data_IF_829733946308
#
_entry.id   IF_829733946308
#
_cell.length_a   1.000
_cell.length_b   1.000
_cell.length_c   1.000
_cell.angle_alpha   90.00
_cell.angle_beta   90.00
_cell.angle_gamma   90.00
#
_symmetry.space_group_name_H-M   'P 1'
#
loop_
_entity.id
_entity.type
_entity.pdbx_description
1 polymer ?
#
# COMPACT_ATOMS: atom_id res chain seq x y z
N UNK A 1 19.24 -79.31 -6.89
CA UNK A 1 18.57 -78.65 -6.19
C UNK A 1 18.25 -76.95 -6.42
N UNK A 2 16.62 -77.35 -6.49
CA UNK A 2 16.37 -76.30 -7.55
C UNK A 2 15.68 -74.88 -6.12
N UNK A 3 16.24 -73.78 -7.00
CA UNK A 3 15.55 -72.30 -6.52
C UNK A 3 16.19 -71.57 -5.07
N UNK A 4 16.06 -70.38 -5.28
CA UNK A 4 14.97 -69.07 -5.46
C UNK A 4 15.54 -67.74 -6.46
N UNK A 5 14.69 -67.98 -7.19
CA UNK A 5 14.52 -66.14 -7.61
C UNK A 5 14.47 -64.91 -6.49
N UNK A 6 15.37 -63.99 -6.83
CA UNK A 6 14.91 -62.55 -5.54
C UNK A 6 14.22 -61.75 -6.62
N UNK A 7 12.89 -61.87 -6.48
CA UNK A 7 11.61 -60.77 -7.01
C UNK A 7 12.48 -59.54 -6.53
N UNK A 8 12.43 -58.85 -7.38
CA UNK A 8 12.58 -57.30 -7.41
C UNK A 8 11.33 -57.08 -7.14
N UNK A 9 10.75 -56.20 -5.64
CA UNK A 9 9.96 -55.84 -5.57
C UNK A 9 9.57 -54.58 -6.27
N UNK A 10 8.63 -54.03 -6.38
CA UNK A 10 8.17 -53.01 -7.34
C UNK A 10 8.10 -51.51 -6.36
N UNK A 11 8.48 -50.36 -6.92
CA UNK A 11 9.21 -49.27 -6.18
C UNK A 11 7.93 -48.89 -6.17
N UNK A 12 6.90 -49.25 -5.24
CA UNK A 12 5.96 -48.03 -4.69
C UNK A 12 6.42 -46.71 -3.92
N UNK A 13 6.36 -45.53 -4.79
CA UNK A 13 6.77 -44.14 -4.54
C UNK A 13 5.59 -43.74 -3.33
N UNK A 14 6.10 -42.81 -2.46
CA UNK A 14 5.35 -42.46 -1.41
C UNK A 14 4.34 -42.34 -1.71
N UNK A 15 2.98 -42.82 -1.07
CA UNK A 15 0.98 -42.34 -1.86
C UNK A 15 0.92 -41.28 -0.92
N UNK A 16 0.94 -40.38 -2.09
CA UNK A 16 0.13 -38.86 -1.94
C UNK A 16 -0.89 -39.45 -1.23
N UNK A 17 -1.02 -38.53 -0.20
CA UNK A 17 -2.41 -38.42 0.51
C UNK A 17 -3.10 -37.27 -0.14
N UNK A 18 -3.80 -37.84 -1.06
CA UNK A 18 -4.99 -36.57 -1.81
C UNK A 18 -5.66 -36.53 -0.37
N UNK A 19 -5.98 -35.36 0.07
CA UNK A 19 -6.49 -34.76 1.15
C UNK A 19 -7.00 -33.93 0.01
N UNK A 20 -8.49 -33.93 0.12
CA UNK A 20 -9.57 -33.26 -0.68
C UNK A 20 -9.67 -31.59 -0.09
N UNK A 21 -10.02 -31.22 -0.82
CA UNK A 21 -9.91 -29.76 -0.36
C UNK A 21 -9.23 -28.34 -0.44
N UNK A 22 -9.30 -28.22 -2.15
CA UNK A 22 -8.45 -26.89 -2.57
C UNK A 22 -9.96 -25.60 -2.08
N UNK A 23 -8.96 -24.80 -0.82
CA UNK A 23 -9.99 -24.08 -0.69
C UNK A 23 -9.98 -23.12 -1.51
N UNK A 24 -11.38 -23.38 -1.82
CA UNK A 24 -11.40 -22.01 -3.70
C UNK A 24 -12.05 -20.72 -2.70
N UNK A 25 -11.09 -19.55 -2.67
CA UNK A 25 -11.65 -18.30 -1.71
C UNK A 25 -12.91 -17.73 -2.95
N UNK A 26 -13.38 -18.00 -3.90
CA UNK A 26 -13.91 -17.25 -4.67
C UNK A 26 -15.56 -18.55 -4.64
N UNK A 27 -15.68 -19.14 -3.93
CA UNK A 27 -16.67 -20.16 -4.12
C UNK A 27 -18.35 -18.98 -3.83
N UNK A 28 -18.54 -17.93 -4.46
CA UNK A 28 -19.67 -17.39 -5.26
C UNK A 28 -20.77 -18.37 -4.06
N UNK A 29 -21.81 -18.09 -3.73
CA UNK A 29 -22.99 -18.91 -3.37
C UNK A 29 -23.83 -18.29 -4.35
N UNK A 30 -23.92 -18.95 -5.18
CA UNK A 30 -24.66 -19.15 -6.36
C UNK A 30 -26.28 -18.91 -6.04
N UNK A 31 -27.00 -18.52 -5.91
CA UNK A 31 -28.23 -17.80 -5.68
C UNK A 31 -28.76 -18.50 -6.93
N UNK A 32 -29.52 -19.41 -6.85
CA UNK A 32 -30.22 -19.94 -8.34
C UNK A 32 -31.07 -19.10 -9.45
N UNK A 33 -30.10 -18.65 -10.27
CA UNK A 33 -30.59 -17.46 -11.56
C UNK A 33 -29.88 -18.71 -12.55
N UNK A 34 -31.13 -19.46 -13.52
CA UNK A 34 -30.82 -20.04 -14.84
C UNK A 34 -29.46 -19.69 -15.87
N UNK A 35 -29.19 -20.82 -16.09
CA UNK A 35 -28.52 -20.92 -17.48
C UNK A 35 -27.81 -20.06 -17.91
N UNK A 36 -26.86 -19.21 -17.77
CA UNK A 36 -26.05 -18.30 -18.13
C UNK A 36 -24.77 -18.60 -18.16
N UNK A 37 -24.16 -19.39 -18.96
CA UNK A 37 -23.00 -19.83 -19.06
C UNK A 37 -21.83 -18.43 -18.25
N UNK A 38 -20.95 -19.40 -17.18
CA UNK A 38 -20.55 -18.29 -16.41
C UNK A 38 -19.02 -17.58 -17.52
N UNK A 39 -19.55 -16.04 -17.72
CA UNK A 39 -19.13 -15.34 -18.34
C UNK A 39 -17.41 -15.61 -18.02
N UNK A 40 -16.57 -15.93 -19.09
CA UNK A 40 -14.82 -16.22 -19.24
C UNK A 40 -14.33 -15.33 -18.39
N UNK A 41 -13.67 -16.08 -17.09
CA UNK A 41 -12.76 -14.92 -16.62
C UNK A 41 -12.00 -13.64 -17.54
N UNK A 42 -11.52 -12.93 -17.27
CA UNK A 42 -10.83 -11.67 -18.32
C UNK A 42 -9.41 -12.50 -18.27
N UNK A 43 -9.62 -12.71 -19.12
CA UNK A 43 -8.18 -13.49 -19.63
C UNK A 43 -7.04 -12.33 -19.33
N UNK A 44 -5.91 -12.77 -18.35
CA UNK A 44 -4.81 -12.34 -17.70
C UNK A 44 -4.04 -11.87 -18.90
N UNK A 45 -4.04 -10.53 -19.25
CA UNK A 45 -3.74 -9.43 -20.62
C UNK A 45 -2.45 -10.08 -20.89
N UNK A 46 -2.04 -10.42 -22.01
CA UNK A 46 -0.99 -11.20 -22.74
C UNK A 46 -0.25 -10.26 -23.26
N UNK A 47 -0.50 -8.85 -23.04
CA UNK A 47 -0.68 -7.37 -23.59
C UNK A 47 -0.37 -6.31 -22.56
N UNK A 48 0.03 -6.14 -21.67
CA UNK A 48 0.84 -4.83 -21.42
C UNK A 48 1.80 -4.78 -21.34
N UNK A 49 2.22 -3.91 -22.28
CA UNK A 49 3.52 -3.81 -22.36
C UNK A 49 4.31 -3.04 -20.99
N UNK A 50 5.62 -3.33 -21.43
CA UNK A 50 6.29 -2.38 -20.42
C UNK A 50 5.77 -1.08 -20.07
N UNK A 51 5.71 -0.26 -19.71
CA UNK A 51 5.21 0.72 -18.64
C UNK A 51 6.68 1.42 -18.85
N UNK A 52 6.38 3.05 -19.14
CA UNK A 52 7.61 3.57 -18.77
C UNK A 52 7.35 4.63 -17.55
N UNK A 53 8.49 4.22 -16.54
CA UNK A 53 8.78 4.77 -15.27
C UNK A 53 9.65 5.58 -15.18
N UNK A 54 9.16 6.85 -14.53
CA UNK A 54 10.74 7.20 -13.94
C UNK A 54 10.80 7.25 -12.78
N UNK A 55 12.22 6.78 -12.31
CA UNK A 55 12.95 6.66 -11.05
C UNK A 55 13.52 7.92 -10.72
N UNK A 56 13.34 8.65 -9.71
CA UNK A 56 13.99 10.33 -9.18
C UNK A 56 14.54 9.25 -7.62
N UNK A 57 15.62 9.58 -7.78
CA UNK A 57 16.24 9.37 -6.47
C UNK A 57 16.92 10.60 -5.20
N UNK A 58 17.05 10.31 -3.83
CA UNK A 58 16.95 11.40 -3.38
C UNK A 58 18.17 10.98 -2.13
N UNK A 59 18.62 9.70 -2.32
CA UNK A 59 19.74 9.28 -1.58
C UNK A 59 18.68 8.17 -0.17
N UNK A 60 18.71 8.49 1.09
CA UNK A 60 18.64 7.87 2.10
C UNK A 60 18.84 6.69 2.60
N UNK A 61 18.87 5.59 3.68
CA UNK A 61 19.23 4.56 3.99
C UNK A 61 19.58 3.65 2.51
N UNK A 62 18.21 3.31 1.59
CA UNK A 62 19.12 2.45 0.44
C UNK A 62 20.25 2.85 -0.06
N UNK A 63 20.55 4.03 -0.06
CA UNK A 63 21.89 4.35 -1.24
C UNK A 63 23.11 4.72 0.15
N UNK A 64 23.05 4.29 1.07
CA UNK A 64 24.41 4.19 2.21
C UNK A 64 25.25 3.22 1.98
N UNK A 65 26.20 3.79 1.89
CA UNK A 65 27.50 2.41 2.30
C UNK A 65 28.67 3.36 2.95
N UNK A 66 29.49 2.08 3.02
CA UNK A 66 30.12 2.82 4.33
C UNK A 66 31.82 3.15 3.90
N UNK A 67 32.66 4.70 3.94
CA UNK A 67 33.44 5.35 3.80
C UNK A 67 34.41 4.79 4.59
N UNK A 68 35.47 4.09 3.96
CA UNK A 68 36.72 4.09 4.80
C UNK A 68 37.89 4.95 5.12
N UNK A 69 37.27 6.20 4.90
CA UNK A 69 38.46 7.53 4.91
C UNK A 69 37.87 8.10 5.87
N UNK A 70 36.70 8.54 5.62
CA UNK A 70 35.49 9.26 7.20
C UNK A 70 35.02 7.74 8.29
N UNK A 71 35.34 6.73 7.63
CA UNK A 71 35.06 5.88 8.81
C UNK A 71 33.52 5.49 9.16
N UNK A 72 33.02 6.17 8.33
CA UNK A 72 30.99 6.74 8.66
C UNK A 72 30.66 6.00 7.42
N UNK A 73 28.76 6.04 7.46
CA UNK A 73 28.34 5.67 6.61
C UNK A 73 27.55 7.17 6.01
N UNK A 74 27.74 7.07 4.80
CA UNK A 74 27.54 8.26 4.06
C UNK A 74 26.74 8.14 2.47
N UNK A 75 25.75 8.78 1.99
CA UNK A 75 24.54 8.53 1.00
C UNK A 75 25.75 8.75 0.03
N UNK A 76 25.79 7.40 -0.63
CA UNK A 76 26.87 7.36 -2.18
C UNK A 76 25.59 7.14 -3.21
N UNK A 77 26.29 6.84 -4.38
CA UNK A 77 25.43 6.73 -5.32
C UNK A 77 24.33 5.35 -5.75
N UNK A 78 23.28 6.25 -6.88
CA UNK A 78 21.80 5.60 -6.35
C UNK A 78 22.05 4.05 -7.01
N UNK A 79 21.68 3.36 -5.85
CA UNK A 79 21.80 2.22 -6.33
C UNK A 79 20.28 1.53 -7.26
N UNK A 80 19.31 2.24 -7.06
CA UNK A 80 17.95 2.14 -7.64
C UNK A 80 18.40 0.63 -8.88
N UNK A 81 18.83 1.52 -9.85
CA UNK A 81 19.62 0.81 -10.80
C UNK A 81 19.67 -0.30 -10.76
N UNK A 82 21.12 -0.49 -9.99
CA UNK A 82 22.02 -2.19 -9.87
C UNK A 82 20.19 -2.82 -8.93
N UNK A 83 19.96 -2.72 -8.50
CA UNK A 83 18.72 -3.33 -7.68
C UNK A 83 17.87 -3.94 -8.79
N UNK A 84 17.19 -2.83 -9.51
CA UNK A 84 16.11 -3.26 -10.97
C UNK A 84 16.54 -4.49 -11.51
N UNK A 85 17.80 -4.34 -11.77
CA UNK A 85 18.74 -5.07 -12.67
C UNK A 85 18.69 -5.95 -11.88
N UNK A 86 18.89 -6.56 -10.87
CA UNK A 86 18.78 -7.82 -10.02
C UNK A 86 17.61 -8.60 -10.06
N UNK A 87 16.86 -7.63 -9.37
CA UNK A 87 15.44 -8.04 -9.37
C UNK A 87 14.60 -8.42 -10.74
N UNK A 88 15.30 -8.44 -12.14
CA UNK A 88 14.53 -8.30 -13.12
C UNK A 88 13.16 -7.61 -13.63
N UNK A 89 13.10 -5.77 -13.42
CA UNK A 89 12.12 -5.19 -13.44
C UNK A 89 12.04 -5.24 -14.66
N UNK A 90 10.56 -5.69 -15.07
CA UNK A 90 10.21 -5.95 -16.87
C UNK A 90 9.94 -4.09 -17.27
N UNK A 91 10.04 -3.16 -16.58
CA UNK A 91 9.20 -2.13 -16.72
C UNK A 91 10.48 -0.93 -17.65
N UNK A 92 10.06 -0.55 -18.13
CA UNK A 92 11.51 0.77 -18.92
C UNK A 92 11.26 1.97 -18.16
N UNK A 93 12.22 1.73 -17.74
CA UNK A 93 12.93 2.71 -16.48
C UNK A 93 13.80 3.70 -16.80
N UNK A 94 13.19 5.05 -16.54
CA UNK A 94 14.01 6.33 -16.80
C UNK A 94 15.08 6.34 -15.48
N UNK A 95 16.22 6.96 -15.05
CA UNK A 95 16.64 7.58 -13.90
C UNK A 95 17.04 8.85 -14.11
N UNK A 96 16.75 9.78 -13.01
CA UNK A 96 16.76 10.97 -12.62
C UNK A 96 17.49 11.03 -10.90
N UNK A 97 18.33 11.40 -10.92
CA UNK A 97 18.68 12.12 -9.77
C UNK A 97 18.90 13.12 -9.16
N UNK A 98 17.80 13.75 -8.27
CA UNK A 98 17.35 14.81 -7.48
C UNK A 98 18.29 15.47 -6.54
N UNK A 99 18.39 14.44 -5.94
CA UNK A 99 19.74 14.73 -4.75
C UNK A 99 20.71 13.96 -4.03
N UNK A 100 21.75 13.72 -3.47
CA UNK A 100 21.69 12.46 -2.37
C UNK A 100 22.17 13.11 -1.05
N UNK A 101 21.00 12.63 -0.04
CA UNK A 101 21.02 13.26 1.08
C UNK A 101 20.55 12.29 2.08
N UNK A 102 21.03 12.75 3.69
CA UNK A 102 20.16 11.64 4.35
C UNK A 102 18.73 12.17 4.82
N UNK A 103 17.75 11.26 4.79
CA UNK A 103 16.38 11.97 4.77
C UNK A 103 15.97 13.27 5.87
N UNK A 104 17.12 13.17 7.22
CA UNK A 104 17.32 14.37 8.26
C UNK A 104 17.60 15.55 7.57
N UNK A 105 18.06 15.62 6.47
CA UNK A 105 19.27 16.93 6.43
C UNK A 105 18.44 17.33 5.00
N UNK A 106 16.94 15.99 4.48
CA UNK A 106 16.17 16.92 3.00
C UNK A 106 15.83 18.14 3.66
N UNK A 107 15.71 19.60 2.93
CA UNK A 107 15.51 21.11 3.35
C UNK A 107 14.06 21.23 2.64
N UNK A 108 12.91 21.92 2.81
CA UNK A 108 12.18 22.29 2.07
C UNK A 108 12.54 22.52 0.30
N UNK A 109 13.68 23.26 0.44
CA UNK A 109 14.05 23.54 -1.14
C UNK A 109 14.36 22.63 -1.60
N UNK A 110 14.82 21.42 -1.38
CA UNK A 110 15.14 19.86 -1.51
C UNK A 110 13.62 19.16 -2.60
N UNK A 111 12.75 19.55 -1.38
CA UNK A 111 11.64 19.12 -1.45
C UNK A 111 10.53 19.55 -3.04
N UNK A 112 10.83 21.02 -3.18
CA UNK A 112 10.71 21.89 -4.01
C UNK A 112 10.83 21.34 -5.80
N UNK A 113 12.39 21.44 -5.39
CA UNK A 113 13.01 20.26 -6.50
C UNK A 113 12.40 19.07 -7.05
N UNK A 114 11.93 17.98 -5.89
CA UNK A 114 11.63 17.10 -6.20
C UNK A 114 10.36 17.48 -6.83
N UNK A 115 9.34 18.04 -6.78
CA UNK A 115 7.89 18.52 -6.41
C UNK A 115 7.80 18.85 -8.45
N UNK A 116 9.17 20.10 -8.50
CA UNK A 116 9.24 20.32 -10.17
C UNK A 116 9.50 18.99 -10.70
N UNK A 117 10.55 18.34 -10.80
CA UNK A 117 10.59 17.15 -11.53
C UNK A 117 9.57 16.32 -11.44
N UNK A 118 8.60 15.94 -10.60
CA UNK A 118 7.63 15.26 -10.81
C UNK A 118 6.71 15.67 -11.81
N UNK A 119 6.43 17.19 -11.55
CA UNK A 119 5.70 18.10 -12.50
C UNK A 119 5.97 18.08 -14.06
N UNK A 120 6.77 18.50 -13.71
CA UNK A 120 7.60 18.39 -15.59
C UNK A 120 7.92 16.74 -16.09
N UNK A 121 8.40 15.72 -15.25
CA UNK A 121 8.23 14.34 -16.17
C UNK A 121 7.19 14.06 -17.23
N UNK A 122 7.40 13.64 -18.17
CA UNK A 122 6.36 13.09 -19.30
C UNK A 122 6.07 11.78 -18.65
N UNK A 123 6.16 10.96 -18.19
CA UNK A 123 5.54 9.74 -17.49
C UNK A 123 4.82 9.97 -16.63
N UNK A 124 3.87 9.03 -16.59
CA UNK A 124 2.33 9.16 -15.73
C UNK A 124 2.99 8.26 -14.45
N UNK A 125 3.95 7.34 -14.56
CA UNK A 125 4.13 6.32 -13.31
C UNK A 125 5.91 7.15 -13.20
N UNK A 126 5.69 7.14 -11.38
CA UNK A 126 7.16 7.86 -11.24
C UNK A 126 7.31 7.24 -9.52
N UNK A 127 8.18 6.33 -9.48
CA UNK A 127 8.66 6.07 -8.57
C UNK A 127 9.89 6.77 -8.00
N UNK A 128 10.17 6.83 -6.58
CA UNK A 128 10.81 7.89 -5.66
C UNK A 128 11.76 7.00 -4.80
N UNK A 129 12.69 6.87 -5.13
CA UNK A 129 13.87 6.56 -3.59
C UNK A 129 14.16 7.52 -2.64
N UNK A 130 13.97 7.22 -1.49
CA UNK A 130 13.95 8.16 -0.46
C UNK A 130 14.20 7.56 0.72
N UNK A 131 14.95 8.15 1.63
CA UNK A 131 15.57 8.01 3.28
C UNK A 131 14.26 7.82 4.05
N UNK A 132 13.72 7.00 5.04
CA UNK A 132 12.30 6.40 5.83
C UNK A 132 12.18 7.60 6.92
N UNK A 133 13.01 8.25 6.97
CA UNK A 133 12.51 9.50 8.39
C UNK A 133 12.19 10.19 7.94
N UNK A 134 12.20 10.77 6.61
CA UNK A 134 11.39 12.09 6.53
C UNK A 134 10.15 12.04 4.99
N UNK A 135 10.19 10.59 4.64
CA UNK A 135 9.60 10.29 3.49
C UNK A 135 8.10 10.30 3.67
N UNK A 136 7.12 10.44 4.73
CA UNK A 136 5.88 10.88 5.00
C UNK A 136 5.81 12.49 4.52
N UNK A 137 6.81 13.03 5.34
CA UNK A 137 6.84 14.74 5.01
C UNK A 137 7.07 14.90 3.30
N UNK A 138 7.63 14.00 2.39
CA UNK A 138 7.93 14.00 1.26
C UNK A 138 6.17 13.84 0.92
N UNK A 139 5.93 12.71 0.96
CA UNK A 139 4.86 12.01 0.31
C UNK A 139 3.46 13.46 0.11
N UNK A 140 3.01 13.68 1.66
CA UNK A 140 2.61 14.74 2.03
C UNK A 140 2.41 16.49 0.98
N UNK A 141 4.16 16.24 0.42
CA UNK A 141 4.46 17.86 0.11
C UNK A 141 3.92 17.19 -1.75
N UNK A 142 4.19 16.16 -1.77
CA UNK A 142 4.19 15.69 -3.88
C UNK A 142 2.72 15.49 -3.90
N UNK A 143 1.51 15.05 -2.46
CA UNK A 143 0.11 14.62 -2.87
C UNK A 143 -0.67 15.44 -3.80
N UNK A 144 -0.42 16.99 -3.87
CA UNK A 144 -1.36 17.74 -4.40
C UNK A 144 -0.73 17.83 -5.97
N UNK A 145 0.44 17.84 -6.06
CA UNK A 145 1.07 18.18 -7.48
C UNK A 145 1.09 16.50 -8.34
N UNK A 146 1.05 15.56 -7.92
CA UNK A 146 0.89 14.07 -7.97
C UNK A 146 -1.32 14.08 -8.65
N UNK A 147 -1.72 14.51 -7.98
CA UNK A 147 -3.29 14.51 -8.30
C UNK A 147 -3.53 15.69 -9.75
N UNK A 148 -3.32 16.93 -9.17
CA UNK A 148 -3.51 17.54 -10.21
C UNK A 148 -2.77 17.17 -11.48
N UNK A 149 -1.68 16.48 -11.74
CA UNK A 149 -1.24 15.95 -13.18
C UNK A 149 -1.60 14.92 -13.32
N UNK A 150 -2.27 13.82 -12.48
CA UNK A 150 -2.71 12.70 -13.12
C UNK A 150 -1.73 11.83 -13.35
N UNK A 151 -1.02 12.01 -12.32
CA UNK A 151 0.42 10.90 -12.29
C UNK A 151 0.28 9.99 -10.64
N UNK A 152 0.97 9.08 -11.13
CA UNK A 152 0.88 8.05 -9.91
C UNK A 152 2.06 7.99 -9.17
N UNK A 153 2.07 8.86 -8.18
CA UNK A 153 4.42 8.81 -7.80
C UNK A 153 3.96 8.01 -6.51
N UNK A 154 4.86 6.66 -6.14
CA UNK A 154 5.09 6.16 -5.21
C UNK A 154 6.47 6.15 -4.50
N UNK A 155 6.59 6.57 -3.51
CA UNK A 155 7.78 6.82 -3.05
C UNK A 155 7.94 5.34 -2.14
N UNK A 156 9.28 5.20 -2.01
CA UNK A 156 10.08 4.08 -1.28
C UNK A 156 11.14 4.34 -0.92
N UNK A 157 12.25 3.27 -0.34
CA UNK A 157 13.40 3.22 0.48
C UNK A 157 13.86 1.60 0.94
N UNK A 158 14.69 1.98 1.95
CA UNK A 158 14.88 0.46 2.79
C UNK A 158 14.91 0.96 4.27
N UNK A 159 15.05 -0.23 5.17
CA UNK A 159 15.81 0.17 6.29
C UNK A 159 17.36 -0.05 6.43
N UNK A 160 17.51 -0.90 5.55
CA UNK A 160 19.11 -1.75 5.37
C UNK A 160 19.42 -0.88 4.35
N UNK A 161 20.95 -0.39 3.93
CA UNK A 161 21.62 0.26 2.92
C UNK A 161 21.59 -1.37 1.89
N UNK A 162 21.20 -0.87 0.58
CA UNK A 162 21.43 -2.35 -0.57
C UNK A 162 22.54 -2.67 -0.40
N UNK A 163 23.93 -2.26 -0.11
CA UNK A 163 24.80 -2.99 -0.13
C UNK A 163 24.99 -4.19 0.97
N UNK A 164 23.95 -3.95 2.10
CA UNK A 164 23.64 -5.06 3.32
C UNK A 164 22.98 -6.22 2.41
N UNK A 165 23.73 -7.85 2.79
CA UNK A 165 22.95 -8.97 2.11
C UNK A 165 21.43 -9.21 2.79
N UNK A 166 21.27 -8.87 4.03
CA UNK A 166 20.09 -8.15 4.54
C UNK A 166 18.87 -7.24 4.38
N UNK A 167 18.97 -6.70 3.27
CA UNK A 167 18.68 -5.36 2.71
C UNK A 167 17.25 -5.84 2.36
N UNK A 168 16.15 -4.83 2.96
CA UNK A 168 14.81 -5.00 2.66
C UNK A 168 14.59 -4.31 0.98
N UNK A 169 15.52 -3.48 0.72
CA UNK A 169 15.54 -2.64 -0.45
C UNK A 169 15.24 -3.52 -1.96
N UNK A 170 15.52 -4.14 -2.31
CA UNK A 170 14.95 -5.22 -3.42
C UNK A 170 13.37 -5.61 -3.05
N UNK A 171 13.24 -6.22 -2.30
CA UNK A 171 11.81 -6.62 -1.90
C UNK A 171 11.02 -5.06 -1.90
N UNK A 172 10.98 -3.90 -1.40
CA UNK A 172 10.14 -2.72 -1.45
C UNK A 172 10.40 -1.78 -2.99
N UNK A 173 11.73 -1.84 -3.46
CA UNK A 173 11.63 -1.59 -4.62
C UNK A 173 11.06 -2.11 -5.49
N UNK A 174 11.36 -3.74 -5.70
CA UNK A 174 10.28 -4.76 -6.32
C UNK A 174 8.89 -4.38 -6.07
N UNK A 175 8.38 -3.95 -5.02
CA UNK A 175 7.08 -3.83 -4.42
C UNK A 175 6.55 -2.46 -5.24
N UNK A 176 7.37 -1.61 -5.06
CA UNK A 176 6.92 -0.03 -5.48
C UNK A 176 6.88 -0.26 -7.29
N UNK A 177 7.59 -0.78 -7.95
CA UNK A 177 7.28 -0.91 -9.10
C UNK A 177 6.21 -1.71 -9.95
N UNK A 178 6.25 -2.98 -8.97
CA UNK A 178 4.95 -3.80 -9.31
C UNK A 178 3.40 -2.50 -9.12
N UNK A 179 3.15 -1.69 -7.97
CA UNK A 179 2.02 -1.22 -7.60
C UNK A 179 1.86 0.31 -8.24
N UNK A 180 2.76 0.70 -8.59
CA UNK A 180 2.95 2.40 -9.33
C UNK A 180 1.99 1.86 -10.69
N UNK A 181 1.48 1.37 -11.31
CA UNK A 181 0.80 1.07 -12.31
C UNK A 181 -0.59 0.28 -12.01
N UNK A 182 -1.09 0.20 -11.01
CA UNK A 182 -1.61 -0.61 -10.65
C UNK A 182 -2.80 0.82 -9.61
N UNK A 183 -1.78 1.27 -8.67
CA UNK A 183 -2.58 2.72 -8.15
C UNK A 183 -2.94 3.83 -8.67
N UNK A 184 -3.96 4.29 -8.34
CA UNK A 184 -4.76 5.68 -8.78
C UNK A 184 -3.83 6.87 -8.67
N UNK A 185 -4.17 8.18 -9.46
CA UNK A 185 -3.56 9.15 -9.21
C UNK A 185 -3.25 9.70 -8.05
N UNK A 186 -1.93 9.92 -7.47
CA UNK A 186 -2.00 10.26 -6.17
C UNK A 186 -0.48 10.13 -5.91
N UNK A 187 0.15 10.66 -4.88
CA UNK A 187 1.25 9.75 -4.26
C UNK A 187 1.59 9.25 -2.88
N UNK A 188 1.88 7.67 -3.22
CA UNK A 188 1.47 6.63 -2.03
C UNK A 188 3.25 6.63 -1.89
N UNK A 189 2.85 5.62 -0.50
CA UNK A 189 3.85 4.70 0.43
C UNK A 189 3.94 3.66 -0.06
N UNK A 190 4.95 2.82 -0.52
CA UNK A 190 4.76 1.56 -0.03
C UNK A 190 6.09 0.86 0.33
N UNK A 191 5.64 0.21 1.32
CA UNK A 191 7.03 -0.43 2.23
C UNK A 191 6.45 -1.59 2.61
N UNK A 192 7.62 -2.80 2.99
CA UNK A 192 6.81 -4.62 3.51
C UNK A 192 5.90 -4.63 3.23
N UNK A 193 5.57 -4.89 1.68
CA UNK A 193 4.69 -5.44 1.02
C UNK A 193 2.94 -5.02 1.47
N UNK A 194 3.52 -3.42 1.72
CA UNK A 194 1.86 -2.83 2.29
C UNK A 194 2.03 -0.92 1.31
N UNK A 195 1.31 -0.84 0.81
CA UNK A 195 0.57 0.61 0.26
C UNK A 195 0.37 1.19 2.07
N UNK A 196 0.68 2.51 2.53
CA UNK A 196 0.21 2.86 3.51
C UNK A 196 -0.99 4.21 3.59
N UNK A 197 -1.42 4.20 3.99
CA UNK A 197 -3.06 4.31 3.63
C UNK A 197 -2.70 6.30 3.96
N UNK A 198 -1.92 7.15 4.83
CA UNK A 198 -1.57 8.22 5.09
C UNK A 198 -0.72 8.73 5.23
N UNK A 199 0.13 9.27 4.62
CA UNK A 199 1.56 9.83 4.72
C UNK A 199 1.27 10.32 6.45
N UNK A 200 0.56 10.78 7.20
CA UNK A 200 1.04 11.28 8.08
C UNK A 200 0.49 10.43 9.38
N UNK A 201 0.14 9.57 9.18
CA UNK A 201 0.45 8.18 10.22
C UNK A 201 1.81 7.30 10.27
N UNK A 202 2.27 7.54 9.01
CA UNK A 202 4.03 6.74 8.83
C UNK A 202 4.46 7.09 10.02
N UNK A 203 5.09 6.20 10.42
CA UNK A 203 6.52 5.99 11.22
C UNK A 203 7.23 5.22 10.99
N UNK A 204 8.46 5.85 11.57
CA UNK A 204 9.40 4.28 11.70
C UNK A 204 9.37 3.86 13.00
N UNK A 205 9.33 2.66 13.11
CA UNK A 205 9.93 1.52 14.20
C UNK A 205 10.58 1.42 14.39
N UNK A 206 11.48 2.10 15.10
CA UNK A 206 13.33 2.35 14.90
C UNK A 206 13.78 0.75 15.88
N UNK A 207 12.86 0.52 16.60
CA UNK A 207 13.34 -1.01 17.33
C UNK A 207 13.22 -2.49 16.14
N UNK A 208 12.15 -2.23 15.58
CA UNK A 208 11.88 -3.64 14.64
C UNK A 208 12.39 -3.35 12.98
N UNK A 209 12.68 -2.50 12.56
CA UNK A 209 13.06 -1.48 11.31
C UNK A 209 11.92 -1.76 10.48
N UNK A 210 11.35 -1.16 10.75
CA UNK A 210 9.62 -1.26 10.03
C UNK A 210 9.63 0.40 10.26
N UNK A 211 8.50 0.36 8.84
CA UNK A 211 7.49 1.64 8.74
C UNK A 211 6.44 0.69 9.23
N UNK A 212 5.71 1.45 10.24
CA UNK A 212 4.31 1.02 10.74
C UNK A 212 3.54 2.44 10.59
N UNK A 213 1.95 2.20 10.49
CA UNK A 213 1.00 3.36 10.74
C UNK A 213 0.69 3.33 12.18
N UNK A 214 0.50 4.77 12.53
CA UNK A 214 0.12 5.06 14.02
C UNK A 214 -1.42 4.79 14.08
N UNK A 215 -1.83 3.93 15.05
CA UNK A 215 -3.31 3.65 15.11
C UNK A 215 -3.55 4.92 15.79
N UNK A 216 -4.39 5.78 14.65
CA UNK A 216 -5.66 6.91 14.85
C UNK A 216 -5.79 6.84 16.63
N UNK A 217 -5.77 7.24 17.19
CA UNK A 217 -6.28 7.06 18.66
C UNK A 217 -7.99 7.13 18.33
N UNK A 218 -8.27 6.01 18.76
CA UNK A 218 -10.03 6.06 18.60
C UNK A 218 -9.99 6.79 20.24
N UNK A 219 -11.26 7.62 20.05
CA UNK A 219 -11.55 8.29 20.59
C UNK A 219 -12.19 7.84 21.87
N UNK A 220 -11.97 7.65 23.01
CA UNK A 220 -12.71 7.15 24.34
C UNK A 220 -13.92 6.94 23.89
N UNK A 221 -14.86 5.81 24.42
CA UNK A 221 -16.09 5.63 24.29
C UNK A 221 -17.08 5.89 22.78
N UNK A 222 -16.24 5.42 21.70
CA UNK A 222 -16.94 4.97 20.34
C UNK A 222 -17.13 4.10 20.08
N UNK A 223 -18.35 3.69 19.70
CA UNK A 223 -17.95 2.28 18.79
C UNK A 223 -17.23 2.30 17.71
N UNK A 224 -17.00 0.99 17.22
CA UNK A 224 -16.33 1.09 15.85
C UNK A 224 -17.47 1.38 14.73
N UNK A 225 -17.14 2.31 13.79
CA UNK A 225 -18.03 2.33 12.91
C UNK A 225 -18.57 4.05 12.86
N UNK A 226 -18.06 4.96 13.97
CA UNK A 226 -18.80 5.83 14.63
C UNK A 226 -17.74 6.86 15.02
N UNK A 227 -17.61 8.16 14.89
CA UNK A 227 -16.81 9.44 14.96
C UNK A 227 -17.63 10.09 15.72
N UNK A 228 -16.67 9.85 17.14
CA UNK A 228 -17.07 10.37 18.40
C UNK A 228 -18.23 12.12 18.10
N UNK A 229 -17.10 12.69 17.32
CA UNK A 229 -17.78 13.74 17.30
C UNK A 229 -19.40 14.46 16.76
N UNK A 230 -19.30 13.07 15.62
CA UNK A 230 -20.49 13.33 14.97
C UNK A 230 -21.47 12.52 15.97
N UNK A 231 -21.49 11.67 16.95
CA UNK A 231 -22.12 11.34 18.06
C UNK A 231 -22.38 11.82 18.73
N UNK A 232 -21.67 12.94 18.94
CA UNK A 232 -21.86 14.44 19.79
C UNK A 232 -22.50 15.33 19.04
N UNK A 233 -22.77 15.75 17.85
CA UNK A 233 -23.57 16.45 16.94
C UNK A 233 -22.18 17.70 17.44
N UNK A 234 -21.40 17.36 17.06
CA UNK A 234 -19.95 18.27 17.13
C UNK A 234 -19.39 18.12 15.72
N UNK A 235 -18.99 19.32 15.43
CA UNK A 235 -17.76 19.01 13.77
C UNK A 235 -16.60 18.72 13.93
N UNK A 236 -16.20 17.39 13.11
CA UNK A 236 -15.03 16.69 13.12
C UNK A 236 -14.12 17.80 12.45
N UNK A 237 -13.09 17.61 13.28
CA UNK A 237 -11.39 17.93 12.67
C UNK A 237 -11.62 17.37 11.59
N UNK A 238 -11.62 16.62 11.12
CA UNK A 238 -11.52 15.97 9.64
C UNK A 238 -12.32 15.69 8.50
N UNK A 239 -13.71 16.22 9.36
CA UNK A 239 -14.76 16.71 7.97
C UNK A 239 -15.31 15.46 7.93
N UNK A 240 -15.83 15.41 6.41
CA UNK A 240 -16.29 14.11 5.62
C UNK A 240 -15.35 13.09 5.68
N UNK A 241 -13.83 13.10 5.43
CA UNK A 241 -12.73 12.25 5.57
C UNK A 241 -12.91 11.09 7.05
N UNK A 242 -14.21 11.45 8.17
CA UNK A 242 -14.42 10.79 9.36
C UNK A 242 -15.19 9.84 8.91
N UNK A 243 -15.96 9.86 8.13
CA UNK A 243 -17.03 8.99 7.61
C UNK A 243 -16.50 7.27 6.70
N UNK A 244 -15.46 7.20 6.57
CA UNK A 244 -14.94 6.75 5.58
C UNK A 244 -13.41 5.71 6.43
N UNK A 245 -13.35 6.59 7.93
CA UNK A 245 -12.07 6.31 8.23
C UNK A 245 -12.09 5.65 9.49
N UNK A 246 -13.57 5.30 9.87
CA UNK A 246 -14.19 4.71 11.00
C UNK A 246 -15.34 3.38 10.39
N UNK A 247 -15.79 3.22 9.04
CA UNK A 247 -16.67 2.41 8.84
C UNK A 247 -15.67 1.49 8.32
N UNK A 248 -15.28 0.16 8.92
CA UNK A 248 -14.61 -1.24 7.85
C UNK A 248 -16.23 -1.53 7.95
N UNK A 249 -16.22 -2.07 6.36
CA UNK A 249 -17.15 -2.87 6.23
C UNK A 249 -19.07 -2.34 6.08
N UNK A 250 -19.53 -2.50 4.82
CA UNK A 250 -20.83 -2.62 4.54
C UNK A 250 -21.92 -3.28 5.48
N UNK A 251 -23.08 -2.28 5.68
CA UNK A 251 -23.75 -2.37 5.46
C UNK A 251 -24.71 -1.21 5.21
N UNK A 252 -25.62 -1.39 4.32
CA UNK A 252 -26.24 -0.70 3.56
C UNK A 252 -26.70 0.46 3.25
N UNK A 253 -26.34 0.91 2.09
CA UNK A 253 -26.31 2.15 1.71
C UNK A 253 -27.90 2.62 1.82
N UNK A 254 -28.35 3.12 2.67
CA UNK A 254 -29.96 3.87 2.65
C UNK A 254 -29.43 4.82 3.67
N UNK A 255 -29.95 6.16 3.32
CA UNK A 255 -30.13 7.14 4.54
C UNK A 255 -31.36 6.70 5.22
N UNK A 256 -30.83 6.61 6.72
CA UNK A 256 -32.35 6.80 7.86
C UNK A 256 -33.46 7.08 7.29
N UNK A 257 -34.24 6.52 7.53
CA UNK A 257 -35.90 7.38 7.68
C UNK A 257 -36.36 7.81 8.42
N UNK A 258 -36.66 9.28 8.24
CA UNK A 258 -36.56 10.19 9.24
C UNK A 258 -37.50 9.80 10.36
N UNK A 259 -38.00 9.88 11.88
CA UNK A 259 -38.83 9.01 12.60
C UNK A 259 -40.14 9.87 12.53
N UNK A 260 -41.23 8.83 12.37
CA UNK A 260 -42.39 9.83 12.13
C UNK A 260 -42.66 10.43 13.32
N UNK A 261 -43.84 11.70 13.32
CA UNK A 261 -43.80 12.40 13.89
C UNK A 261 -44.97 11.78 14.86
N UNK A 262 -44.79 11.66 15.91
CA UNK A 262 -45.75 11.21 16.96
C UNK A 262 -47.00 12.09 17.11
N UNK A 263 -48.23 11.34 16.46
CA UNK A 263 -49.32 12.62 16.82
C UNK A 263 -49.50 12.68 18.07
N UNK A 264 -49.93 14.12 18.56
CA UNK A 264 -50.51 14.39 20.05
C UNK A 264 -51.52 13.75 20.52
N UNK A 265 -51.55 12.91 21.47
CA UNK A 265 -52.81 12.18 22.33
C UNK A 265 -53.79 13.34 22.50
N UNK A 266 -54.68 13.50 22.19
CA UNK A 266 -55.75 14.65 22.52
C UNK A 266 -56.55 13.60 24.63
N UNK A 267 -56.76 14.67 25.47
CA UNK A 267 -57.08 14.37 26.62
C UNK A 267 -58.31 14.28 26.28
N UNK A 268 -58.38 12.98 27.10
CA UNK A 268 -59.83 12.70 26.95
C UNK A 268 -60.82 13.36 28.43
N UNK A 269 -62.27 13.68 27.72
CA UNK A 269 -62.96 14.48 28.68
C UNK A 269 -63.94 13.11 29.15
N UNK A 270 -63.85 13.38 30.27
CA UNK A 270 -64.32 12.82 31.39
C UNK A 270 -65.94 13.37 31.77
N UNK A 271 -66.16 12.72 31.30
CA UNK A 271 -68.16 12.90 32.04
C UNK A 271 -68.47 12.17 32.78
N UNK A 272 -68.87 13.08 34.00
CA UNK A 272 -69.68 12.29 35.06
C UNK A 272 -70.15 13.35 35.56
N UNK A 273 -71.39 13.56 36.27
CA UNK A 273 -72.57 14.27 36.60
C UNK A 273 -71.58 14.29 37.91
#
# INVERSE_FOLDING_TARGET
SFGRSARVLPNKGPALLRTSKVFDPYRHKTARHGNAEPEPLPQPCSKMPPAKVLCLTTGGSLDKTYDGVSSSFIVGAPTAKRCLRNVQCAHNVEYAEVCRKDSLELTKGDREVLDAAVRAAPQQYIVITHGTDTLNVTAKALQRTAIATGKTVVLTGAMKPYAFMESDGPFNLGAAFTVVTLLPPGCHVVFHGKVFSDPELIVKDVKNDRLVEKVAKSIPDVPEGICAYFAAGKRCKFGAKCRDRHCAADADDRPPTPPTPSTPSMPSKGRGR
#
